data_IF_157249036534
#
_entry.id   IF_157249036534
#
_cell.length_a   1.000
_cell.length_b   1.000
_cell.length_c   1.000
_cell.angle_alpha   90.00
_cell.angle_beta   90.00
_cell.angle_gamma   90.00
#
_symmetry.space_group_name_H-M   'P 1'
#
loop_
_entity.id
_entity.type
_entity.pdbx_description
1 polymer ?
#
# COMPACT_ATOMS: atom_id res chain seq x y z
N UNK A 1 18.95 6.31 -37.74
CA UNK A 1 19.50 6.46 -36.29
C UNK A 1 19.03 5.87 -35.26
N UNK A 2 18.79 4.95 -34.65
CA UNK A 2 17.69 4.03 -33.66
C UNK A 2 17.87 5.17 -32.32
N UNK A 3 17.17 6.28 -31.65
CA UNK A 3 16.85 6.71 -30.44
C UNK A 3 16.81 5.46 -29.35
N UNK A 4 18.08 4.98 -28.69
CA UNK A 4 17.93 3.98 -27.73
C UNK A 4 16.86 5.13 -26.64
N UNK A 5 16.23 4.74 -26.43
CA UNK A 5 15.52 4.85 -25.42
C UNK A 5 16.43 4.80 -23.99
N UNK A 6 17.05 5.91 -23.47
CA UNK A 6 17.93 6.16 -22.11
C UNK A 6 16.35 5.21 -21.65
N UNK A 7 17.03 4.68 -20.40
CA UNK A 7 16.11 4.27 -19.40
C UNK A 7 15.89 6.12 -18.70
N UNK A 8 15.53 7.12 -18.61
CA UNK A 8 15.86 8.47 -18.73
C UNK A 8 14.92 8.38 -16.63
N UNK A 9 15.95 8.61 -15.75
CA UNK A 9 15.32 9.35 -14.88
C UNK A 9 14.61 8.78 -14.15
N UNK A 10 14.19 8.30 -14.31
CA UNK A 10 12.84 7.77 -13.13
C UNK A 10 13.42 8.54 -11.43
N UNK A 11 12.10 9.34 -11.25
CA UNK A 11 12.52 9.72 -9.86
C UNK A 11 13.26 8.99 -8.96
N UNK A 12 14.23 9.09 -7.92
CA UNK A 12 14.52 8.19 -6.61
C UNK A 12 13.08 7.81 -6.03
N UNK A 13 12.35 8.65 -6.04
CA UNK A 13 10.63 8.44 -5.39
C UNK A 13 9.95 7.10 -6.27
N UNK A 14 9.62 7.25 -7.35
CA UNK A 14 9.03 6.87 -7.98
C UNK A 14 9.96 4.81 -8.88
N UNK A 15 11.13 5.23 -8.20
CA UNK A 15 12.00 3.74 -7.70
C UNK A 15 11.17 2.40 -7.61
N UNK A 16 11.38 0.78 -8.17
CA UNK A 16 10.82 -0.23 -7.05
C UNK A 16 11.23 -0.18 -5.92
N UNK A 17 10.33 -0.86 -5.28
CA UNK A 17 10.77 -1.36 -3.58
C UNK A 17 11.43 0.23 -2.72
N UNK A 18 10.23 1.44 -3.27
CA UNK A 18 10.74 2.42 -2.10
C UNK A 18 9.13 2.36 -1.51
N UNK A 19 9.72 3.58 -0.30
CA UNK A 19 8.97 3.80 0.69
C UNK A 19 9.20 5.43 0.79
N UNK A 20 7.97 6.06 0.68
CA UNK A 20 7.66 7.46 1.04
C UNK A 20 6.55 7.67 2.13
N UNK A 21 6.89 9.11 2.24
CA UNK A 21 6.28 10.14 3.66
C UNK A 21 4.82 10.18 3.20
N UNK A 22 3.61 9.73 3.45
CA UNK A 22 3.91 9.49 5.11
C UNK A 22 3.62 7.69 5.16
N UNK A 23 4.44 7.19 5.25
CA UNK A 23 4.45 5.49 4.65
C UNK A 23 3.51 4.93 3.29
N UNK A 24 3.87 5.67 2.25
CA UNK A 24 3.57 4.80 1.26
C UNK A 24 4.83 3.88 0.75
N UNK A 25 4.26 2.57 0.64
CA UNK A 25 5.08 2.05 0.09
C UNK A 25 4.94 1.75 -1.55
N UNK A 26 6.16 1.00 -2.30
CA UNK A 26 5.67 0.98 -3.69
C UNK A 26 6.45 -0.43 -4.01
N UNK A 27 5.70 -1.46 -3.95
CA UNK A 27 6.41 -2.78 -4.18
C UNK A 27 7.32 -3.12 -5.03
N UNK A 28 8.65 -3.88 -5.58
CA UNK A 28 9.26 -4.08 -6.64
C UNK A 28 8.56 -4.73 -7.38
N UNK A 29 7.87 -5.67 -7.66
CA UNK A 29 7.37 -6.34 -8.20
C UNK A 29 6.17 -7.35 -7.56
N UNK A 30 4.77 -6.53 -7.93
CA UNK A 30 4.09 -7.34 -7.43
C UNK A 30 2.81 -8.19 -8.46
N UNK A 31 3.05 -7.55 -9.57
CA UNK A 31 2.08 -7.83 -10.17
C UNK A 31 2.92 -7.92 -12.08
N UNK A 32 2.27 -9.16 -12.46
CA UNK A 32 2.48 -9.15 -14.11
C UNK A 32 2.80 -7.45 -14.03
N UNK A 33 3.54 -6.83 -15.23
CA UNK A 33 3.80 -6.22 -15.76
C UNK A 33 3.07 -5.96 -17.25
N UNK A 34 2.08 -4.51 -17.20
CA UNK A 34 2.69 -3.31 -16.52
C UNK A 34 1.64 -2.69 -15.83
N UNK A 35 1.79 -3.70 -14.48
CA UNK A 35 0.52 -3.04 -13.33
C UNK A 35 1.76 -2.61 -12.16
N UNK A 36 1.16 -2.07 -11.67
CA UNK A 36 1.80 -0.67 -10.54
C UNK A 36 1.16 -0.97 -9.13
N UNK A 37 1.57 -1.26 -7.75
CA UNK A 37 1.42 -1.83 -6.74
C UNK A 37 1.65 -0.79 -5.52
N UNK A 38 0.77 -0.33 -4.82
CA UNK A 38 0.51 0.69 -3.83
C UNK A 38 0.15 0.06 -2.65
N UNK A 39 0.90 0.39 -1.47
CA UNK A 39 1.07 0.07 -0.17
C UNK A 39 0.56 0.88 0.69
N UNK A 40 -0.47 1.31 1.47
CA UNK A 40 -0.06 2.12 2.80
C UNK A 40 -0.46 2.10 3.97
N UNK A 41 0.00 2.41 4.69
CA UNK A 41 -0.69 1.87 6.36
C UNK A 41 -0.93 3.08 7.32
N UNK A 42 -2.00 3.52 7.19
CA UNK A 42 -2.94 4.57 7.27
C UNK A 42 -2.81 4.94 8.61
N UNK A 43 -2.40 5.26 9.54
CA UNK A 43 -3.02 5.23 11.27
C UNK A 43 -4.44 5.96 11.90
N UNK A 44 -5.04 4.90 12.20
CA UNK A 44 -6.25 4.87 12.75
C UNK A 44 -6.21 5.54 14.19
N UNK A 45 -5.62 4.88 14.84
CA UNK A 45 -5.63 5.75 16.28
C UNK A 45 -4.01 4.92 16.53
N UNK A 46 -4.18 4.93 18.02
CA UNK A 46 -2.53 4.57 18.60
C UNK A 46 -2.35 2.73 18.76
N UNK A 47 -3.02 1.88 18.24
CA UNK A 47 -3.19 0.63 18.12
C UNK A 47 -3.51 0.23 16.87
N UNK A 48 -4.37 0.93 15.94
CA UNK A 48 -5.13 0.73 14.80
C UNK A 48 -4.05 1.10 13.38
N UNK A 49 -4.19 0.71 12.04
CA UNK A 49 -3.52 1.20 11.18
C UNK A 49 -4.79 0.24 10.22
N UNK A 50 -5.34 1.45 9.41
CA UNK A 50 -5.68 1.12 8.06
C UNK A 50 -4.87 0.45 6.83
N UNK A 51 -4.83 -0.98 6.41
CA UNK A 51 -3.47 -1.40 5.41
C UNK A 51 -4.58 -1.15 4.34
N UNK A 52 -4.24 0.02 3.20
CA UNK A 52 -4.55 -0.12 1.88
C UNK A 52 -3.80 -0.58 1.19
N UNK A 53 -4.18 -1.33 0.17
CA UNK A 53 -3.45 -2.08 -1.48
C UNK A 53 -4.18 -1.08 -2.23
N UNK A 54 -3.55 -1.02 -3.54
CA UNK A 54 -4.03 -0.17 -4.26
C UNK A 54 -2.78 -0.90 -5.63
N UNK A 55 -4.15 -1.10 -6.54
CA UNK A 55 -3.16 -1.86 -7.67
C UNK A 55 -3.62 -0.82 -9.01
N UNK A 56 -2.70 -0.21 -9.99
CA UNK A 56 -3.17 0.30 -11.10
C UNK A 56 -2.33 0.12 -12.41
N UNK A 57 -3.43 0.19 -13.64
CA UNK A 57 -2.63 0.16 -14.69
C UNK A 57 -3.27 1.48 -15.37
N UNK A 58 -1.82 2.21 -16.01
CA UNK A 58 -1.83 3.17 -16.75
C UNK A 58 -1.67 2.49 -18.70
N UNK A 59 -3.32 2.68 -18.83
CA UNK A 59 -3.58 2.36 -20.47
C UNK A 59 -4.75 3.25 -20.70
N UNK A 60 -4.38 3.80 -21.93
CA UNK A 60 -5.75 4.12 -22.86
C UNK A 60 -6.88 2.96 -23.86
N UNK A 61 -6.36 1.77 -23.52
CA UNK A 61 -7.08 0.68 -24.35
C UNK A 61 -8.44 0.44 -23.58
N UNK A 62 -9.72 0.12 -23.95
CA UNK A 62 -10.50 -0.31 -23.57
C UNK A 62 -10.57 -1.79 -22.87
N UNK A 63 -10.64 -2.18 -23.83
CA UNK A 63 -9.71 -3.99 -23.76
C UNK A 63 -9.35 -4.25 -22.72
N UNK A 64 -7.98 -3.62 -22.11
CA UNK A 64 -6.98 -3.84 -21.77
C UNK A 64 -7.75 -3.09 -20.14
N UNK A 65 -8.35 -2.26 -20.15
CA UNK A 65 -9.23 -1.92 -19.04
C UNK A 65 -9.99 -2.99 -18.05
N UNK A 66 -10.51 -3.91 -19.37
CA UNK A 66 -11.60 -4.73 -18.88
C UNK A 66 -10.84 -6.09 -18.44
N UNK A 67 -9.44 -6.28 -18.94
CA UNK A 67 -9.16 -7.33 -18.94
C UNK A 67 -8.21 -7.29 -17.30
N UNK A 68 -7.88 -6.16 -17.30
CA UNK A 68 -7.51 -5.80 -15.74
C UNK A 68 -8.04 -5.85 -14.69
N UNK A 69 -9.65 -5.11 -14.80
CA UNK A 69 -10.32 -5.44 -14.09
C UNK A 69 -11.30 -7.00 -13.74
N UNK A 70 -11.11 -7.44 -15.10
CA UNK A 70 -11.61 -9.33 -14.79
C UNK A 70 -10.23 -9.73 -13.74
N UNK A 71 -9.13 -9.67 -14.73
CA UNK A 71 -7.88 -10.26 -13.60
C UNK A 71 -7.85 -10.30 -12.10
N UNK A 72 -7.89 -8.68 -12.02
CA UNK A 72 -8.21 -8.54 -10.69
C UNK A 72 -9.06 -8.72 -9.76
N UNK A 73 -10.00 -8.86 -10.17
CA UNK A 73 -11.42 -9.73 -9.53
C UNK A 73 -11.66 -11.12 -9.84
N UNK A 74 -10.50 -11.63 -10.29
CA UNK A 74 -10.55 -13.19 -10.39
C UNK A 74 -9.61 -13.54 -9.82
N UNK A 75 -8.96 -13.02 -9.76
CA UNK A 75 -7.48 -13.79 -9.12
C UNK A 75 -6.77 -12.63 -8.23
N UNK A 76 -6.11 -11.67 -8.64
CA UNK A 76 -5.42 -10.76 -7.76
C UNK A 76 -5.99 -10.82 -6.84
N UNK A 77 -7.18 -10.20 -6.01
CA UNK A 77 -7.86 -9.97 -4.88
C UNK A 77 -7.53 -11.18 -4.24
N UNK A 78 -7.68 -12.38 -4.75
CA UNK A 78 -8.23 -13.24 -3.35
C UNK A 78 -6.54 -14.02 -3.43
N UNK A 79 -5.92 -14.25 -4.43
CA UNK A 79 -4.43 -15.00 -4.34
C UNK A 79 -3.51 -13.71 -3.87
N UNK A 80 -3.15 -12.38 -3.91
CA UNK A 80 -2.12 -11.32 -3.57
C UNK A 80 -2.74 -10.50 -2.71
N UNK A 81 -3.55 -9.99 -2.72
CA UNK A 81 -4.19 -9.35 -1.75
C UNK A 81 -4.65 -9.95 -0.07
N UNK A 82 -5.55 -10.88 -0.09
CA UNK A 82 -5.66 -11.86 0.76
C UNK A 82 -4.86 -12.86 1.05
N UNK A 83 -4.52 -13.73 0.32
CA UNK A 83 -3.90 -15.06 0.68
C UNK A 83 -2.31 -14.48 1.25
N UNK A 84 -1.62 -13.67 0.13
CA UNK A 84 -0.25 -13.33 0.21
C UNK A 84 0.19 -12.45 1.57
N UNK A 85 -1.08 -10.97 1.39
CA UNK A 85 -0.79 -10.07 2.28
C UNK A 85 -1.51 -10.58 3.69
N UNK A 86 -2.39 -11.04 4.20
CA UNK A 86 -2.62 -11.92 5.26
C UNK A 86 -1.43 -12.10 6.19
N UNK A 87 -0.36 -12.25 5.42
CA UNK A 87 1.09 -13.38 6.46
C UNK A 87 1.59 -12.27 7.01
N UNK A 88 1.59 -11.00 5.48
CA UNK A 88 2.27 -10.25 6.62
C UNK A 88 1.65 -8.89 7.84
N UNK A 89 0.39 -8.93 7.63
CA UNK A 89 -0.53 -9.24 8.42
C UNK A 89 -0.19 -9.72 9.93
N UNK A 90 -0.50 -11.03 9.68
CA UNK A 90 -0.13 -11.95 10.52
C UNK A 90 1.10 -11.58 11.32
N UNK A 91 2.37 -11.28 10.58
CA UNK A 91 3.57 -11.29 10.93
C UNK A 91 3.77 -9.87 11.76
N UNK A 92 3.27 -9.23 11.05
CA UNK A 92 2.94 -7.97 11.97
C UNK A 92 2.15 -7.71 13.16
N UNK A 93 1.14 -8.55 13.67
CA UNK A 93 0.43 -8.76 14.67
C UNK A 93 1.71 -9.24 15.80
N UNK A 94 2.22 -10.29 15.42
CA UNK A 94 3.01 -11.32 16.05
C UNK A 94 4.34 -10.40 16.52
N UNK A 95 5.09 -10.16 15.88
CA UNK A 95 5.48 -8.56 16.29
C UNK A 95 5.42 -7.68 16.87
N UNK A 96 4.41 -7.28 17.10
CA UNK A 96 3.52 -6.05 17.93
C UNK A 96 3.69 -6.77 19.59
N UNK A 97 3.08 -7.83 19.27
CA UNK A 97 2.76 -8.60 21.08
C UNK A 97 4.02 -9.15 21.57
N UNK A 98 4.53 -9.65 20.69
CA UNK A 98 5.87 -10.32 20.92
C UNK A 98 7.39 -9.85 21.22
N UNK A 99 7.65 -8.52 20.46
CA UNK A 99 9.02 -8.44 20.20
C UNK A 99 9.01 -6.97 21.21
N UNK A 100 9.62 -7.35 22.47
CA UNK A 100 10.42 -6.04 23.75
C UNK A 100 11.56 -5.60 23.51
N UNK A 101 12.23 -6.37 22.44
CA UNK A 101 13.37 -5.50 22.49
C UNK A 101 14.29 -5.81 21.14
N UNK A 102 14.13 -4.88 19.79
CA UNK A 102 14.77 -4.73 18.18
C UNK A 102 16.35 -5.62 18.48
N UNK A 103 16.79 -6.13 17.67
CA UNK A 103 17.62 -6.73 17.53
C UNK A 103 18.05 -6.69 16.19
N UNK A 104 18.75 -5.40 15.13
CA UNK A 104 18.77 -5.25 13.79
C UNK A 104 19.98 -5.93 13.67
N UNK A 105 19.99 -6.63 11.97
CA UNK A 105 20.64 -7.01 11.43
C UNK A 105 20.83 -6.16 10.15
N UNK A 106 22.14 -6.36 9.18
CA UNK A 106 22.73 -5.88 8.30
C UNK A 106 21.46 -5.14 7.17
N UNK A 107 20.46 -6.20 6.61
CA UNK A 107 19.31 -5.94 5.85
C UNK A 107 18.28 -4.79 6.37
N UNK A 108 18.40 -4.57 7.48
CA UNK A 108 17.53 -3.60 7.93
C UNK A 108 17.96 -2.11 7.77
N UNK A 109 19.43 -2.04 7.81
CA UNK A 109 20.21 -0.76 7.02
C UNK A 109 18.95 0.28 6.50
N UNK A 110 18.06 -0.42 5.85
CA UNK A 110 17.04 0.19 4.92
C UNK A 110 15.63 0.83 6.03
N UNK A 111 15.22 0.15 7.05
CA UNK A 111 14.41 0.56 8.02
C UNK A 111 14.93 1.51 8.62
N UNK A 112 16.17 1.54 8.83
CA UNK A 112 17.02 2.72 9.82
C UNK A 112 17.29 3.82 9.02
N UNK A 113 17.47 3.53 7.55
CA UNK A 113 17.28 4.57 6.84
C UNK A 113 16.12 5.54 6.59
N UNK A 114 14.90 4.49 6.72
CA UNK A 114 13.54 4.80 6.76
C UNK A 114 13.20 5.95 7.99
N UNK A 115 13.63 5.30 9.15
CA UNK A 115 13.46 6.34 10.28
C UNK A 115 14.12 7.21 10.49
N UNK A 116 15.27 7.66 9.92
CA UNK A 116 15.88 8.56 9.87
C UNK A 116 15.33 10.07 8.88
N UNK A 117 15.24 9.24 7.82
CA UNK A 117 14.18 10.20 6.94
C UNK A 117 12.61 10.51 7.73
N UNK A 118 11.95 9.76 8.45
CA UNK A 118 11.04 10.42 8.81
C UNK A 118 11.24 11.48 9.89
N UNK A 119 12.36 11.05 10.72
CA UNK A 119 12.62 12.33 11.40
C UNK A 119 12.97 13.73 10.95
N UNK A 120 13.67 13.72 10.22
CA UNK A 120 14.14 14.66 9.02
C UNK A 120 13.05 15.45 8.11
N UNK A 121 12.06 14.61 7.83
CA UNK A 121 11.11 15.53 6.63
C UNK A 121 9.77 14.81 7.26
N UNK A 122 9.33 14.51 8.01
CA UNK A 122 8.32 14.16 8.40
C UNK A 122 7.57 15.74 8.50
N UNK A 123 6.32 16.22 8.27
CA UNK A 123 5.48 17.33 8.45
C UNK A 123 5.40 17.85 9.95
N UNK A 124 5.70 16.96 11.01
CA UNK A 124 4.72 17.07 12.44
C UNK A 124 3.94 15.96 12.48
N UNK A 125 4.16 15.77 13.83
CA UNK A 125 3.63 14.65 14.86
C UNK A 125 2.41 14.95 14.96
N UNK A 126 1.29 14.07 15.44
CA UNK A 126 0.18 14.16 15.79
C UNK A 126 -0.14 13.84 16.97
N UNK A 127 -0.32 15.03 17.70
CA UNK A 127 -0.27 15.21 19.24
C UNK A 127 -1.41 14.77 19.41
N UNK A 128 -2.72 14.99 18.75
CA UNK A 128 -3.83 14.14 19.15
C UNK A 128 -4.24 13.49 18.20
N UNK A 129 -4.36 11.85 18.49
CA UNK A 129 -5.30 10.83 18.01
C UNK A 129 -6.76 11.30 17.21
N UNK A 130 -7.08 12.38 16.22
CA UNK A 130 -8.28 12.63 15.59
C UNK A 130 -8.64 11.10 15.09
N UNK A 131 -9.58 10.97 16.09
CA UNK A 131 -10.16 9.50 15.42
C UNK A 131 -10.20 10.05 14.09
N UNK A 132 -10.34 9.02 12.83
CA UNK A 132 -10.34 9.70 11.48
C UNK A 132 -12.26 9.52 11.52
N UNK A 133 -13.02 10.34 12.36
CA UNK A 133 -14.03 10.07 12.04
C UNK A 133 -15.03 8.78 12.44
N UNK A 134 -14.54 7.91 12.55
CA UNK A 134 -15.20 6.25 13.39
C UNK A 134 -16.01 6.69 14.10
N UNK A 135 -16.25 7.76 15.27
CA UNK A 135 -16.92 7.96 15.73
C UNK A 135 -17.96 9.24 15.77
N UNK A 136 -19.09 8.78 15.02
CA UNK A 136 -20.74 9.41 14.63
C UNK A 136 -20.53 9.95 13.45
N UNK A 137 -20.45 9.24 12.80
CA UNK A 137 -21.09 9.03 11.38
C UNK A 137 -19.90 8.83 10.01
N UNK A 138 -20.24 7.47 10.24
CA UNK A 138 -19.89 6.39 8.99
C UNK A 138 -21.59 7.25 8.09
N UNK A 139 -21.38 8.15 7.35
CA UNK A 139 -22.88 8.13 6.71
C UNK A 139 -23.17 7.18 6.19
N UNK A 140 -24.60 7.03 6.77
CA UNK A 140 -25.34 5.45 6.10
C UNK A 140 -25.56 5.97 4.65
N UNK A 141 -25.67 6.98 4.05
CA UNK A 141 -25.58 7.29 2.51
C UNK A 141 -24.17 6.34 1.73
N UNK A 142 -22.98 6.04 2.61
CA UNK A 142 -22.37 5.44 2.13
C UNK A 142 -22.45 4.08 1.96
N UNK A 143 -23.45 3.35 2.73
CA UNK A 143 -24.04 1.58 2.44
C UNK A 143 -23.64 1.32 0.71
N UNK A 144 -22.45 0.86 0.34
CA UNK A 144 -22.71 -0.31 -0.36
C UNK A 144 -24.17 -1.22 -1.05
N UNK A 145 -24.88 -0.35 -2.41
CA UNK A 145 -25.90 -1.22 -2.84
C UNK A 145 -25.30 -2.18 -3.22
N UNK A 146 -25.26 -3.13 -2.70
CA UNK A 146 -24.82 -4.63 -3.44
C UNK A 146 -26.25 -5.27 -4.40
N UNK A 147 -26.34 -4.98 -5.19
CA UNK A 147 -27.16 -6.12 -6.08
C UNK A 147 -28.04 -6.80 -5.36
N UNK A 148 -28.88 -6.20 -4.82
CA UNK A 148 -30.87 -6.31 -4.49
C UNK A 148 -31.74 -5.89 -5.55
N UNK A 149 -31.54 -6.78 -6.78
CA UNK A 149 -32.21 -7.13 -8.01
C UNK A 149 -31.97 -8.00 -8.95
N UNK A 150 -31.94 -9.30 -8.34
CA UNK A 150 -32.30 -10.37 -9.73
C UNK A 150 -33.27 -11.37 -8.84
N UNK A 151 -34.26 -10.79 -8.52
CA UNK A 151 -35.71 -11.51 -8.82
C UNK A 151 -36.17 -11.62 -10.31
#
# INVERSE_FOLDING_TARGET
RTRRMELSTIPEGARRGSTRLPCIFRPATYIAAPTLSYEWHVPVDEEHTLYLQAATRHTRNPLLVLAFKARYWLWYRWLAQWRFNSQDGSMVDSMTRNTKAERLMKPDASITAWRKMVERQARGQVDQWRSIGVEREADLALEYKGAANAG
#
